data_IF_867676100420
#
_entry.id   IF_867676100420
#
_cell.length_a   1.000
_cell.length_b   1.000
_cell.length_c   1.000
_cell.angle_alpha   90.00
_cell.angle_beta   90.00
_cell.angle_gamma   90.00
#
_symmetry.space_group_name_H-M   'P 1'
#
loop_
_entity.id
_entity.type
_entity.pdbx_description
1 polymer ?
#
# COMPACT_ATOMS: atom_id res chain seq x y z
N UNK A 1 12.40 -5.70 -35.36
CA UNK A 1 11.98 -6.93 -35.76
C UNK A 1 12.00 -7.60 -35.09
N UNK A 2 13.33 -8.81 -34.78
CA UNK A 2 13.39 -9.75 -33.77
C UNK A 2 13.21 -9.52 -32.48
N UNK A 3 14.00 -8.28 -31.72
CA UNK A 3 14.32 -7.57 -30.50
C UNK A 3 12.70 -7.11 -29.90
N UNK A 4 12.29 -6.64 -31.21
CA UNK A 4 11.05 -5.75 -30.71
C UNK A 4 9.89 -7.19 -30.40
N UNK A 5 10.06 -8.19 -31.05
CA UNK A 5 9.38 -9.59 -30.96
C UNK A 5 9.34 -10.17 -29.70
N UNK A 6 10.82 -10.36 -29.26
CA UNK A 6 11.23 -10.79 -28.11
C UNK A 6 10.91 -9.97 -26.72
N UNK A 7 10.53 -8.75 -27.13
CA UNK A 7 10.53 -7.48 -25.65
C UNK A 7 8.94 -7.75 -25.78
N UNK A 8 7.73 -7.77 -26.92
CA UNK A 8 6.82 -8.09 -26.94
C UNK A 8 5.79 -9.42 -26.32
N UNK A 9 6.74 -10.62 -26.46
CA UNK A 9 6.87 -12.01 -25.88
C UNK A 9 7.04 -11.88 -24.51
N UNK A 10 8.47 -11.31 -23.78
CA UNK A 10 8.55 -10.82 -22.53
C UNK A 10 7.71 -10.25 -21.61
N UNK A 11 7.08 -9.00 -22.11
CA UNK A 11 6.02 -8.03 -21.90
C UNK A 11 4.75 -9.24 -21.69
N UNK A 12 4.66 -10.15 -22.36
CA UNK A 12 3.08 -11.08 -22.44
C UNK A 12 2.80 -11.76 -21.02
N UNK A 13 4.45 -12.37 -21.28
CA UNK A 13 4.64 -13.34 -20.12
C UNK A 13 4.64 -12.51 -18.26
N UNK A 14 5.35 -11.24 -18.09
CA UNK A 14 5.09 -11.02 -17.32
C UNK A 14 3.54 -10.32 -16.77
N UNK A 15 3.12 -9.69 -17.70
CA UNK A 15 1.93 -8.94 -17.03
C UNK A 15 0.86 -10.69 -17.31
N UNK A 16 0.78 -11.12 -17.74
CA UNK A 16 -0.66 -12.72 -17.98
C UNK A 16 -0.53 -13.01 -16.28
N UNK A 17 0.47 -12.58 -15.00
CA UNK A 17 -0.31 -13.26 -14.07
C UNK A 17 -0.78 -12.28 -13.77
N UNK A 18 -0.83 -10.79 -13.68
CA UNK A 18 -1.50 -9.54 -13.31
C UNK A 18 -2.88 -9.59 -13.88
N UNK A 19 -3.00 -9.61 -14.96
CA UNK A 19 -4.31 -9.84 -16.11
C UNK A 19 -5.19 -11.16 -15.37
N UNK A 20 -4.72 -12.13 -15.28
CA UNK A 20 -5.34 -12.82 -14.92
C UNK A 20 -5.70 -13.42 -13.51
N UNK A 21 -5.38 -12.01 -12.24
CA UNK A 21 -5.73 -12.11 -11.46
C UNK A 21 -6.98 -10.88 -11.28
N UNK A 22 -6.88 -10.09 -12.50
CA UNK A 22 -7.85 -9.33 -12.41
C UNK A 22 -9.15 -9.04 -11.85
N UNK A 23 -9.69 -8.21 -11.28
CA UNK A 23 -11.55 -8.43 -11.07
C UNK A 23 -11.93 -6.59 -11.27
N UNK A 24 -12.75 -6.45 -12.25
CA UNK A 24 -13.15 -5.43 -13.40
C UNK A 24 -13.65 -4.46 -11.73
N UNK A 25 -14.26 -4.81 -10.58
CA UNK A 25 -15.00 -4.14 -9.91
C UNK A 25 -14.00 -3.91 -8.63
N UNK A 26 -13.04 -4.35 -8.98
CA UNK A 26 -12.00 -4.21 -7.37
C UNK A 26 -10.43 -3.40 -7.89
N UNK A 27 -11.43 -1.82 -7.30
CA UNK A 27 -10.14 -0.83 -7.04
C UNK A 27 -8.55 -1.43 -7.17
N UNK A 28 -8.32 -2.24 -5.97
CA UNK A 28 -6.95 -2.93 -5.80
C UNK A 28 -6.16 -3.01 -6.79
N UNK A 29 -6.59 -3.73 -8.02
CA UNK A 29 -5.79 -4.19 -9.11
C UNK A 29 -5.51 -3.34 -10.31
N UNK A 30 -6.23 -2.03 -9.72
CA UNK A 30 -5.83 -0.54 -10.07
C UNK A 30 -4.05 -0.03 -9.83
N UNK A 31 -3.47 -0.23 -8.64
CA UNK A 31 -2.78 -0.34 -7.71
C UNK A 31 -2.08 -1.65 -8.41
N UNK A 32 -1.91 -2.48 -8.38
CA UNK A 32 -1.30 -3.62 -8.47
C UNK A 32 -0.66 -3.49 -10.01
N UNK A 33 -1.44 -3.11 -11.41
CA UNK A 33 -1.41 -3.23 -12.25
C UNK A 33 -0.57 -1.78 -12.76
N UNK A 34 -0.67 -0.75 -11.98
CA UNK A 34 0.02 0.39 -12.00
C UNK A 34 1.81 0.36 -11.54
N UNK A 35 2.00 -0.66 -10.02
CA UNK A 35 2.59 -0.85 -9.49
C UNK A 35 3.67 -1.82 -10.69
N UNK A 36 3.40 -2.99 -10.94
CA UNK A 36 3.80 -3.71 -12.23
C UNK A 36 4.10 -2.65 -13.68
N UNK A 37 3.66 -1.49 -13.69
CA UNK A 37 4.13 -1.28 -15.11
C UNK A 37 5.13 -0.57 -14.24
N UNK A 38 5.44 0.23 -13.37
CA UNK A 38 6.38 1.28 -12.62
C UNK A 38 7.81 0.39 -12.59
N UNK A 39 7.33 -0.91 -11.99
CA UNK A 39 8.24 -1.98 -11.51
C UNK A 39 9.13 -2.03 -12.85
N UNK A 40 8.65 -2.13 -14.00
CA UNK A 40 9.09 -2.31 -15.68
C UNK A 40 9.98 -1.28 -15.70
N UNK A 41 8.99 0.10 -15.66
CA UNK A 41 10.20 1.61 -16.12
C UNK A 41 10.98 2.01 -15.34
N UNK A 42 11.13 1.71 -14.06
CA UNK A 42 12.36 1.52 -13.16
C UNK A 42 13.40 1.02 -14.12
N UNK A 43 13.42 -0.19 -13.82
CA UNK A 43 14.03 -1.27 -15.06
C UNK A 43 14.93 -1.21 -15.93
N UNK A 44 13.99 -0.39 -16.73
CA UNK A 44 14.09 0.11 -18.10
C UNK A 44 15.02 1.40 -18.09
N UNK A 45 14.65 2.57 -17.54
CA UNK A 45 15.18 3.71 -16.96
C UNK A 45 16.52 3.48 -16.65
N UNK A 46 17.16 2.85 -15.19
CA UNK A 46 17.81 2.61 -14.48
C UNK A 46 18.82 1.58 -15.27
N UNK A 47 18.87 0.82 -16.15
CA UNK A 47 19.76 0.32 -17.33
C UNK A 47 19.99 0.79 -18.74
N UNK A 48 19.15 2.22 -18.38
CA UNK A 48 19.88 3.25 -19.82
C UNK A 48 21.08 4.11 -19.10
N UNK A 49 21.27 4.59 -20.60
CA UNK A 49 22.98 5.65 -20.20
C UNK A 49 22.55 7.19 -20.23
N UNK A 50 21.22 7.52 -19.62
CA UNK A 50 21.31 8.66 -19.29
C UNK A 50 21.87 9.29 -18.13
N UNK A 51 22.07 10.88 -18.20
CA UNK A 51 22.83 11.36 -16.70
C UNK A 51 22.00 11.26 -15.62
N UNK A 52 20.68 11.56 -15.71
CA UNK A 52 20.11 11.40 -14.44
C UNK A 52 18.45 10.40 -14.75
N UNK A 53 19.25 9.02 -15.28
CA UNK A 53 18.52 8.22 -15.11
C UNK A 53 18.38 7.41 -13.44
N UNK A 54 19.60 7.47 -12.69
CA UNK A 54 19.25 7.33 -11.40
C UNK A 54 17.94 7.96 -10.58
N UNK A 55 18.22 9.62 -11.14
CA UNK A 55 17.13 10.56 -10.04
C UNK A 55 15.84 10.28 -10.57
N UNK A 56 15.27 10.08 -11.88
CA UNK A 56 14.10 9.46 -12.36
C UNK A 56 13.51 8.35 -11.86
N UNK A 57 14.86 6.78 -11.51
CA UNK A 57 14.69 5.74 -11.27
C UNK A 57 13.88 5.69 -9.91
N UNK A 58 15.11 6.51 -8.59
CA UNK A 58 14.57 7.05 -7.31
C UNK A 58 13.26 7.68 -7.63
N UNK A 59 12.22 8.13 -8.42
CA UNK A 59 11.20 8.66 -8.36
C UNK A 59 9.89 8.14 -8.62
N UNK A 60 10.27 6.68 -9.81
CA UNK A 60 9.57 5.69 -9.95
C UNK A 60 9.47 4.80 -8.20
N UNK A 61 10.96 4.07 -7.99
CA UNK A 61 10.82 3.74 -6.60
C UNK A 61 10.38 4.05 -5.60
N UNK A 62 10.10 5.47 -5.22
CA UNK A 62 9.21 6.59 -4.12
C UNK A 62 7.89 6.07 -4.70
N UNK A 63 6.97 6.00 -5.81
CA UNK A 63 5.81 5.80 -6.32
C UNK A 63 5.78 3.99 -6.13
N UNK A 64 6.36 3.08 -6.45
CA UNK A 64 6.67 1.94 -6.71
C UNK A 64 6.57 1.58 -4.73
N UNK A 65 7.24 2.19 -3.55
CA UNK A 65 7.25 2.11 -2.01
C UNK A 65 5.35 2.35 -1.96
N UNK A 66 4.85 3.68 -1.83
CA UNK A 66 3.40 3.27 -1.90
C UNK A 66 2.72 2.87 -2.20
N UNK A 67 2.86 2.64 -3.63
CA UNK A 67 1.55 1.37 -4.18
C UNK A 67 2.14 0.21 -3.12
N UNK A 68 2.81 0.02 -2.80
CA UNK A 68 3.29 -1.11 -2.00
C UNK A 68 2.37 -1.75 -0.72
N UNK A 69 2.41 -0.19 0.51
CA UNK A 69 2.52 0.49 1.09
C UNK A 69 0.35 -0.01 1.27
N UNK A 70 -0.03 0.99 -0.10
CA UNK A 70 -1.21 1.03 -0.60
C UNK A 70 -2.18 -0.26 -0.60
N UNK A 71 -1.21 -1.37 -1.30
CA UNK A 71 -1.60 -2.81 -1.53
C UNK A 71 -1.58 -3.80 -0.75
N UNK A 72 -0.70 -3.43 0.32
CA UNK A 72 -0.55 -4.26 1.24
C UNK A 72 -1.47 -3.99 2.89
N UNK A 73 -1.80 -2.36 2.34
CA UNK A 73 -2.92 -2.36 3.78
C UNK A 73 -2.92 -3.06 5.24
N UNK A 74 -1.44 -2.23 5.04
CA UNK A 74 -1.52 -2.80 6.70
C UNK A 74 -1.10 -1.52 7.29
N UNK A 75 -2.14 -0.46 7.43
CA UNK A 75 -2.50 0.70 7.60
C UNK A 75 -2.88 0.91 9.13
N UNK A 76 -3.96 0.05 9.47
CA UNK A 76 -4.63 -0.40 10.53
C UNK A 76 -3.83 -0.89 11.34
N UNK A 77 -2.62 -1.80 11.46
CA UNK A 77 -1.65 -2.62 12.06
C UNK A 77 -0.75 -1.49 12.67
N UNK A 78 -0.52 -0.45 11.18
CA UNK A 78 0.69 0.62 11.67
C UNK A 78 0.29 1.08 12.77
N UNK A 79 -0.92 1.79 12.74
CA UNK A 79 -1.61 2.94 13.77
C UNK A 79 -2.08 2.24 15.01
N UNK A 80 -1.70 1.04 15.49
CA UNK A 80 -2.66 0.24 16.37
C UNK A 80 -1.44 -0.09 17.14
N UNK A 81 0.16 0.24 16.42
CA UNK A 81 1.32 -0.20 17.66
C UNK A 81 1.12 0.20 18.49
N UNK A 82 1.16 1.55 18.80
CA UNK A 82 1.30 2.64 19.98
C UNK A 82 0.22 2.13 21.23
N UNK A 83 -1.24 1.95 20.57
CA UNK A 83 -2.63 1.56 21.45
C UNK A 83 -2.03 0.13 22.10
N UNK A 84 -2.10 -0.69 20.93
CA UNK A 84 -1.37 -1.92 21.32
C UNK A 84 0.18 -2.17 22.85
N UNK A 85 0.98 -1.12 22.48
CA UNK A 85 1.68 -0.93 23.82
C UNK A 85 1.42 -0.54 24.70
N UNK A 86 0.90 0.21 24.48
CA UNK A 86 0.08 0.73 26.02
C UNK A 86 -0.99 0.12 26.84
N UNK A 87 -1.93 -0.50 25.95
CA UNK A 87 -3.17 -1.28 26.19
C UNK A 87 -3.01 -2.63 26.53
N UNK A 88 -2.38 -2.91 26.13
CA UNK A 88 -2.11 -4.83 25.37
C UNK A 88 -2.60 -5.51 24.00
N UNK A 89 -2.91 -5.99 23.94
CA UNK A 89 -3.24 -7.11 22.11
C UNK A 89 -5.06 -6.33 22.54
N UNK A 90 -5.53 -6.81 21.55
CA UNK A 90 -7.28 -7.16 22.16
C UNK A 90 -7.48 -8.26 21.74
N UNK A 91 -8.43 -8.78 23.06
CA UNK A 91 -9.46 -9.89 23.48
C UNK A 91 -9.98 -9.83 22.98
N UNK A 92 -10.62 -10.90 22.24
CA UNK A 92 -11.80 -10.60 21.70
C UNK A 92 -12.00 -11.89 22.38
N UNK A 93 -13.54 -11.69 22.99
CA UNK A 93 -14.18 -12.80 23.53
C UNK A 93 -16.00 -13.18 23.20
N UNK A 94 -16.15 -14.22 22.36
CA UNK A 94 -17.73 -14.64 22.28
C UNK A 94 -18.12 -15.49 22.92
N UNK A 95 -19.58 -15.17 23.66
CA UNK A 95 -20.57 -15.88 24.41
C UNK A 95 -21.60 -16.42 23.05
N UNK A 96 -21.61 -17.51 23.04
CA UNK A 96 -23.02 -18.47 22.87
C UNK A 96 -23.34 -17.08 20.95
N UNK A 97 -22.20 -17.48 20.27
CA UNK A 97 -22.68 -16.34 19.48
C UNK A 97 -23.65 -14.94 19.17
N UNK A 98 -24.02 -14.62 20.44
CA UNK A 98 -24.82 -13.58 20.32
C UNK A 98 -24.25 -12.32 20.99
N UNK A 99 -22.90 -12.47 21.96
CA UNK A 99 -22.55 -11.68 22.64
C UNK A 99 -20.89 -11.67 22.00
N UNK A 100 -20.58 -10.56 21.37
CA UNK A 100 -18.75 -10.32 21.14
C UNK A 100 -18.55 -9.09 22.20
N UNK A 101 -17.44 -9.28 23.16
CA UNK A 101 -16.79 -8.68 23.63
C UNK A 101 -15.54 -8.39 23.43
N UNK A 102 -15.22 -6.85 22.80
CA UNK A 102 -13.57 -6.52 22.30
C UNK A 102 -13.31 -5.99 23.48
N UNK A 103 -11.64 -6.28 23.99
CA UNK A 103 -11.43 -5.26 24.74
C UNK A 103 -9.72 -5.65 24.57
N UNK A 104 -8.88 -4.49 25.31
CA UNK A 104 -7.88 -4.90 25.87
C UNK A 104 -7.22 -5.02 26.91
N UNK A 105 -6.10 -5.95 26.85
CA UNK A 105 -5.54 -6.89 27.99
C UNK A 105 -5.52 -6.04 28.90
N UNK A 106 -4.98 -4.94 29.14
CA UNK A 106 -4.42 -3.82 30.47
C UNK A 106 -5.77 -3.20 30.17
N UNK A 107 -7.02 -2.83 29.57
CA UNK A 107 -7.51 -2.05 30.24
C UNK A 107 -8.74 -2.84 31.04
N UNK A 108 -8.34 -2.72 32.54
CA UNK A 108 -9.25 -3.18 33.28
C UNK A 108 -10.38 -2.36 33.95
N UNK A 109 -10.31 -0.93 34.12
CA UNK A 109 -11.67 -0.53 34.95
C UNK A 109 -12.30 0.03 33.60
N UNK A 110 -13.86 0.06 33.84
CA UNK A 110 -14.76 0.94 32.88
C UNK A 110 -13.87 2.25 32.58
N UNK A 111 -13.53 3.03 32.88
CA UNK A 111 -12.50 4.47 32.63
C UNK A 111 -11.32 3.94 31.77
N UNK A 112 -10.76 2.86 32.12
CA UNK A 112 -9.42 2.27 31.24
C UNK A 112 -10.30 1.60 29.59
N UNK A 113 -11.17 0.99 29.72
CA UNK A 113 -12.03 0.50 28.50
C UNK A 113 -12.32 1.71 27.57
N UNK A 114 -13.01 2.71 28.05
CA UNK A 114 -13.73 4.22 27.53
C UNK A 114 -12.34 4.62 26.89
N UNK A 115 -11.34 4.73 27.92
CA UNK A 115 -10.29 5.48 27.09
C UNK A 115 -9.09 4.72 26.19
N UNK A 116 -9.04 3.58 26.15
CA UNK A 116 -8.66 2.52 24.98
C UNK A 116 -9.53 2.08 24.17
N UNK A 117 -10.72 2.59 24.20
CA UNK A 117 -11.56 2.16 23.16
C UNK A 117 -11.45 3.71 22.41
N UNK A 118 -11.07 4.99 23.26
CA UNK A 118 -11.36 6.32 22.51
C UNK A 118 -9.79 6.23 21.68
N UNK A 119 -8.90 5.76 22.15
CA UNK A 119 -7.71 5.41 21.33
C UNK A 119 -7.41 4.67 20.34
N UNK A 120 -7.95 3.77 20.32
CA UNK A 120 -8.02 2.47 19.27
C UNK A 120 -8.75 3.18 17.98
N UNK A 121 -10.18 3.61 18.33
CA UNK A 121 -11.06 4.55 17.30
C UNK A 121 -10.06 5.72 16.87
N UNK A 122 -9.32 6.68 17.74
CA UNK A 122 -8.47 7.69 17.18
C UNK A 122 -7.07 7.06 15.89
N UNK A 123 -6.42 5.51 16.29
CA UNK A 123 -5.85 5.08 15.46
C UNK A 123 -6.45 4.79 14.61
N UNK A 124 -7.19 4.03 13.94
CA UNK A 124 -8.54 3.37 13.43
C UNK A 124 -8.78 4.53 11.99
N UNK A 125 -8.90 6.02 12.54
CA UNK A 125 -9.20 6.62 11.47
C UNK A 125 -7.96 7.80 11.23
N UNK A 126 -6.50 7.54 12.28
CA UNK A 126 -5.66 7.82 11.52
C UNK A 126 -4.88 6.92 10.49
N UNK A 127 -5.48 5.99 10.37
CA UNK A 127 -4.84 4.82 9.50
C UNK A 127 -5.69 5.03 8.14
N UNK A 128 -6.92 5.33 7.77
CA UNK A 128 -7.74 6.15 7.06
C UNK A 128 -7.16 7.36 6.38
N UNK A 129 -6.61 8.13 7.35
CA UNK A 129 -5.83 9.50 7.07
C UNK A 129 -4.31 9.01 5.65
N UNK A 130 -3.64 7.97 6.86
CA UNK A 130 -2.60 7.47 6.17
C UNK A 130 -2.60 6.61 4.86
N UNK A 131 -3.55 6.24 4.33
CA UNK A 131 -4.02 5.46 2.96
C UNK A 131 -4.54 6.52 1.96
N UNK A 132 -5.56 7.74 2.56
CA UNK A 132 -5.69 9.29 1.92
C UNK A 132 -4.45 9.50 1.66
N UNK A 133 -3.54 10.05 2.41
CA UNK A 133 -1.86 10.72 2.09
C UNK A 133 -1.01 10.13 1.16
N UNK A 134 -0.91 8.62 1.14
CA UNK A 134 0.21 7.48 0.59
C UNK A 134 -0.49 7.70 -0.62
N UNK A 135 -1.79 7.50 -1.22
CA UNK A 135 -2.97 7.74 -2.32
C UNK A 135 -2.02 9.26 -3.42
N UNK A 136 -2.86 10.42 -2.44
CA UNK A 136 -2.23 11.83 -2.54
C UNK A 136 -0.81 12.23 -3.16
N UNK A 137 -0.14 11.09 -2.66
CA UNK A 137 1.26 12.08 -2.94
C UNK A 137 2.00 11.14 -3.83
N UNK A 138 1.69 9.46 -4.13
CA UNK A 138 1.62 8.72 -5.45
C UNK A 138 1.63 9.68 -6.33
N UNK A 139 0.05 9.87 -6.84
CA UNK A 139 -0.75 10.79 -8.10
C UNK A 139 0.14 11.97 -8.17
N UNK A 140 0.44 12.69 -6.98
CA UNK A 140 1.11 14.04 -6.91
C UNK A 140 2.72 13.87 -7.89
N UNK A 141 3.30 12.80 -7.30
CA UNK A 141 4.07 12.88 -7.60
C UNK A 141 4.49 12.32 -8.77
N UNK A 142 3.52 11.24 -9.42
CA UNK A 142 3.60 11.15 -10.81
C UNK A 142 2.90 12.33 -11.85
N UNK A 143 2.27 12.97 -11.16
CA UNK A 143 1.71 14.26 -12.26
C UNK A 143 3.15 15.10 -12.32
N UNK A 144 3.83 15.14 -11.53
CA UNK A 144 4.92 16.39 -11.37
C UNK A 144 6.34 15.55 -12.67
N UNK A 145 6.10 14.64 -12.66
CA UNK A 145 7.46 13.73 -13.02
C UNK A 145 7.09 13.03 -14.53
N UNK A 146 6.07 12.29 -14.53
CA UNK A 146 5.54 11.29 -15.53
C UNK A 146 6.11 11.44 -17.42
N UNK A 147 5.96 13.16 -17.57
CA UNK A 147 6.14 13.11 -18.69
C UNK A 147 7.80 13.69 -18.80
N UNK A 148 9.05 13.59 -17.67
CA UNK A 148 9.94 13.77 -17.87
C UNK A 148 10.48 12.38 -17.56
N UNK A 149 10.09 11.21 -17.58
CA UNK A 149 10.49 9.88 -17.22
C UNK A 149 11.52 9.70 -18.65
N UNK A 150 11.20 9.74 -19.77
CA UNK A 150 11.82 9.28 -20.84
C UNK A 150 12.69 10.31 -21.15
N UNK A 151 12.70 11.22 -21.21
CA UNK A 151 13.72 12.84 -21.43
C UNK A 151 15.00 12.30 -21.02
#
# INVERSE_FOLDING_TARGET
MIRDIITGIKNLISWFPIIWKDRGWDQHYIFVMLRHKLINAEKEISNGLNVEADKVADKIKLCVMLLNRIIDRDYDGNADMPVAKKWGELIITCEDLAVIDIRREKAITDSDIKKSNKETRAASIHAGYMVAQDTEYLFKTMTKHIHGWWD
#
